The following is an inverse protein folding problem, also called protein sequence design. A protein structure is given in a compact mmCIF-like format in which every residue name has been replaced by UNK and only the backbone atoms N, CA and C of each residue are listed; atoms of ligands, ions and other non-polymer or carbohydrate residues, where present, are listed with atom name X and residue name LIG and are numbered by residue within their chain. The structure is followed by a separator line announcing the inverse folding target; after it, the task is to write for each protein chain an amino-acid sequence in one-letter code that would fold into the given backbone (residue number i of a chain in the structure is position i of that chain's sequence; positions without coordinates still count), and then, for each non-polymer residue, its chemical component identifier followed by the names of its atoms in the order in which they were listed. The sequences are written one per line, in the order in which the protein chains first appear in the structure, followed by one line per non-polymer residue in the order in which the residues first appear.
data_IF_160932759948
#
_entry.id   IF_160932759948
#
_cell.length_a   1.000
_cell.length_b   1.000
_cell.length_c   1.000
_cell.angle_alpha   90.00
_cell.angle_beta   90.00
_cell.angle_gamma   90.00
#
_symmetry.space_group_name_H-M   'P 1'
#
loop_
_entity.id
_entity.type
_entity.pdbx_description
1 polymer ?
#
# COMPACT_ATOMS: atom_id res chain seq x y z
N UNK A 1 -2.44 8.76 6.15
CA UNK A 1 -1.40 8.57 5.77
C UNK A 1 -0.65 7.20 5.55
N UNK A 2 -0.01 7.45 4.38
CA UNK A 2 0.30 5.97 3.48
C UNK A 2 1.39 5.25 3.78
N UNK A 3 1.65 5.11 5.14
CA UNK A 3 3.13 4.68 5.61
C UNK A 3 3.47 3.76 5.29
N UNK A 4 2.73 2.63 4.94
CA UNK A 4 2.84 1.13 4.43
C UNK A 4 3.27 0.95 3.05
N UNK A 5 3.35 1.51 2.35
CA UNK A 5 4.20 1.58 0.51
C UNK A 5 5.66 2.08 1.27
N UNK A 6 6.33 2.75 1.53
CA UNK A 6 7.47 3.09 1.87
C UNK A 6 8.10 1.66 3.22
N UNK A 7 7.06 0.96 4.21
CA UNK A 7 7.93 0.09 4.85
C UNK A 7 7.46 -0.84 4.37
N UNK A 8 6.91 -1.47 2.91
CA UNK A 8 7.05 -2.54 2.50
C UNK A 8 8.34 -2.51 1.58
N UNK A 9 8.59 -1.52 1.06
CA UNK A 9 9.95 -1.25 0.09
C UNK A 9 11.39 -1.62 1.32
N UNK A 10 11.36 -1.03 2.36
CA UNK A 10 12.35 -1.39 3.67
C UNK A 10 12.14 -3.11 3.79
N UNK A 11 11.13 -3.33 3.72
CA UNK A 11 11.59 -4.70 4.29
C UNK A 11 12.28 -5.63 2.77
N UNK A 12 11.53 -5.50 1.82
CA UNK A 12 12.37 -6.16 0.70
C UNK A 12 13.65 -5.96 0.34
N UNK A 13 14.02 -4.76 0.61
CA UNK A 13 15.86 -4.18 0.42
C UNK A 13 16.53 -5.11 1.06
N UNK A 14 16.14 -4.94 3.05
CA UNK A 14 16.33 -5.58 3.99
C UNK A 14 16.70 -6.99 3.61
N UNK A 15 15.16 -7.86 3.25
CA UNK A 15 15.38 -9.33 2.75
C UNK A 15 16.76 -9.27 1.29
N UNK A 16 16.98 -8.45 1.08
CA UNK A 16 17.80 -9.01 -0.63
C UNK A 16 19.05 -8.42 0.04
N UNK A 17 19.57 -7.35 1.09
CA UNK A 17 20.68 -7.07 1.56
C UNK A 17 21.42 -8.30 2.68
N UNK A 18 20.31 -9.07 3.05
CA UNK A 18 20.77 -10.54 4.26
C UNK A 18 20.80 -11.77 3.82
N UNK A 19 20.20 -11.50 1.77
CA UNK A 19 19.79 -13.14 1.84
C UNK A 19 18.55 -13.86 2.81
N UNK A 20 17.80 -12.92 3.08
CA UNK A 20 16.59 -13.86 4.19
C UNK A 20 15.01 -13.00 2.86
N UNK A 21 14.45 -14.15 3.69
CA UNK A 21 12.41 -14.05 3.08
C UNK A 21 11.75 -13.49 4.15
N UNK A 22 10.77 -12.66 3.80
CA UNK A 22 9.88 -12.05 4.18
C UNK A 22 9.82 -12.71 5.57
N UNK A 23 9.11 -14.48 5.33
CA UNK A 23 9.36 -15.03 6.48
C UNK A 23 9.71 -15.40 7.37
N UNK A 24 11.04 -15.21 7.15
CA UNK A 24 12.30 -15.10 8.13
C UNK A 24 12.06 -14.25 8.99
N UNK A 25 11.83 -12.96 8.29
CA UNK A 25 11.79 -11.46 8.90
C UNK A 25 10.58 -11.42 10.48
N UNK A 26 9.51 -12.67 9.61
CA UNK A 26 7.90 -12.54 10.52
C UNK A 26 8.36 -13.58 11.70
N UNK A 27 8.75 -14.41 11.26
CA UNK A 27 8.85 -15.91 11.90
C UNK A 27 9.38 -15.43 13.71
N UNK A 28 9.49 -16.55 14.58
CA UNK A 28 9.88 -16.40 15.89
C UNK A 28 11.73 -16.81 15.87
N UNK A 29 12.28 -17.08 14.78
CA UNK A 29 13.40 -17.51 15.35
C UNK A 29 14.64 -16.61 15.96
N UNK A 30 15.28 -17.05 16.56
CA UNK A 30 16.41 -16.32 17.24
C UNK A 30 17.92 -16.16 16.67
N UNK A 31 17.81 -16.74 15.52
CA UNK A 31 19.34 -16.61 14.97
C UNK A 31 19.50 -15.27 14.26
N UNK A 32 21.51 -15.43 14.91
CA UNK A 32 21.70 -13.95 14.60
C UNK A 32 21.20 -13.33 13.67
N UNK A 33 21.54 -13.63 12.29
CA UNK A 33 21.09 -12.86 11.07
C UNK A 33 19.70 -12.74 10.66
N UNK A 34 19.02 -13.21 11.19
CA UNK A 34 17.53 -13.00 11.21
C UNK A 34 17.17 -11.88 12.22
N UNK A 35 17.48 -11.74 13.54
CA UNK A 35 17.79 -10.62 14.43
C UNK A 35 18.50 -9.34 13.99
N UNK A 36 19.46 -9.52 13.54
CA UNK A 36 20.16 -7.89 12.74
C UNK A 36 19.26 -7.77 11.77
N UNK A 37 18.94 -8.49 10.50
CA UNK A 37 17.98 -7.88 9.65
C UNK A 37 16.36 -7.71 10.21
N UNK A 38 15.98 -8.33 11.06
CA UNK A 38 14.65 -7.37 11.39
C UNK A 38 15.32 -5.88 12.40
N UNK A 39 16.73 -5.99 13.24
CA UNK A 39 17.12 -4.94 13.58
C UNK A 39 17.10 -3.55 13.04
N UNK A 40 17.49 -3.94 12.01
CA UNK A 40 17.89 -2.76 10.53
C UNK A 40 16.48 -2.79 10.22
N UNK A 41 15.36 -3.42 9.88
CA UNK A 41 14.25 -2.97 9.37
C UNK A 41 13.46 -2.15 10.22
N UNK A 42 13.75 -2.29 11.76
CA UNK A 42 13.00 -1.79 12.86
C UNK A 42 13.22 -0.33 12.58
N UNK A 43 14.82 -0.34 12.36
CA UNK A 43 15.67 0.94 12.64
C UNK A 43 15.09 2.28 11.12
N UNK A 44 15.22 1.54 10.14
CA UNK A 44 14.81 2.16 9.11
C UNK A 44 13.54 2.54 9.33
N UNK A 45 12.54 1.75 9.08
CA UNK A 45 11.16 1.83 9.33
C UNK A 45 10.37 3.04 10.23
N UNK A 46 11.24 3.13 11.17
CA UNK A 46 11.16 4.13 12.44
C UNK A 46 11.89 5.52 12.23
N UNK A 47 13.00 5.13 11.09
CA UNK A 47 13.46 6.58 10.52
C UNK A 47 12.64 7.10 9.51
N UNK A 48 12.53 6.66 8.50
CA UNK A 48 11.93 6.52 7.39
C UNK A 48 10.67 6.61 7.32
N UNK A 49 9.70 6.62 8.06
CA UNK A 49 8.09 6.34 8.24
C UNK A 49 7.54 6.89 9.37
N UNK A 50 6.95 7.47 9.09
CA UNK A 50 5.40 7.77 10.41
C UNK A 50 4.95 6.31 10.95
N UNK A 51 5.29 5.45 10.98
CA UNK A 51 4.69 4.41 11.50
C UNK A 51 5.18 4.33 13.32
N UNK A 52 3.61 4.03 14.11
CA UNK A 52 3.60 3.66 15.54
C UNK A 52 4.58 2.09 15.50
N UNK A 53 5.47 2.63 16.75
CA UNK A 53 6.21 0.74 16.55
C UNK A 53 5.41 -0.16 17.17
N UNK A 54 4.36 -0.13 17.85
CA UNK A 54 2.40 -1.27 17.42
C UNK A 54 2.71 -1.61 15.93
N UNK A 55 2.40 -0.81 14.46
CA UNK A 55 2.45 -0.90 13.49
C UNK A 55 3.54 -1.64 12.89
N UNK A 56 4.72 -1.02 13.19
CA UNK A 56 6.07 -1.70 13.29
C UNK A 56 5.95 -2.85 13.27
N UNK A 57 5.21 -3.48 14.86
CA UNK A 57 5.63 -4.90 15.23
C UNK A 57 4.48 -5.60 14.58
N UNK A 58 3.17 -4.90 14.37
CA UNK A 58 2.00 -5.81 13.26
C UNK A 58 2.85 -6.31 12.30
N UNK A 59 3.19 -5.73 11.55
CA UNK A 59 3.99 -5.62 10.07
C UNK A 59 5.45 -6.69 9.93
N UNK A 60 5.60 -6.92 11.30
CA UNK A 60 6.83 -7.87 12.02
C UNK A 60 5.73 -9.00 12.52
N UNK A 61 5.31 -9.93 12.04
CA UNK A 61 4.43 -11.32 12.25
C UNK A 61 3.57 -10.76 13.84
N UNK A 62 3.19 -9.52 14.58
CA UNK A 62 2.60 -9.52 15.66
C UNK A 62 3.24 -9.30 16.73
N UNK A 63 4.65 -8.88 16.82
CA UNK A 63 5.33 -8.32 17.65
C UNK A 63 5.00 -6.98 18.49
N UNK A 64 4.84 -7.54 19.63
CA UNK A 64 4.72 -6.13 20.69
C UNK A 64 5.44 -4.70 20.22
N UNK A 65 5.04 -3.47 20.87
CA UNK A 65 6.01 -2.36 20.51
C UNK A 65 6.91 -2.24 21.29
N UNK A 66 7.43 -3.18 22.92
CA UNK A 66 8.65 -3.38 23.42
C UNK A 66 9.78 -4.20 22.80
N UNK A 67 8.93 -4.96 22.18
CA UNK A 67 9.72 -6.08 21.88
C UNK A 67 10.80 -4.97 20.44
N UNK A 68 10.01 -4.00 19.32
CA UNK A 68 10.07 -3.74 18.11
C UNK A 68 11.43 -1.88 19.04
N UNK A 69 10.97 -1.52 20.62
CA UNK A 69 11.74 -0.76 21.48
C UNK A 69 13.49 -1.16 21.15
N UNK A 70 13.23 -2.71 22.10
CA UNK A 70 14.33 -3.34 21.94
C UNK A 70 14.97 -3.90 20.34
N UNK A 71 14.72 -3.65 19.49
CA UNK A 71 15.11 -3.95 18.00
C UNK A 71 15.78 -2.93 17.54
N UNK A 72 15.47 -1.30 17.58
CA UNK A 72 15.99 -0.45 17.62
C UNK A 72 17.16 -0.07 18.16
N UNK A 73 16.85 0.05 19.40
CA UNK A 73 18.31 0.13 20.42
C UNK A 73 19.40 -1.33 20.19
N UNK A 74 18.96 -2.39 19.85
CA UNK A 74 19.94 -3.03 19.48
C UNK A 74 20.51 -2.57 18.26
N UNK A 75 20.35 -2.10 16.89
CA UNK A 75 20.39 -1.05 15.68
C UNK A 75 21.18 -0.14 16.49
N UNK A 76 20.81 0.55 16.42
CA UNK A 76 21.24 1.87 17.20
C UNK A 76 22.87 1.83 18.11
N UNK A 77 22.71 1.15 19.15
CA UNK A 77 23.89 0.80 19.63
C UNK A 77 24.75 0.73 19.19
N UNK A 78 24.66 -0.24 17.79
CA UNK A 78 25.66 -0.70 16.87
C UNK A 78 25.87 0.33 15.87
N UNK A 79 25.06 0.94 15.49
CA UNK A 79 25.86 2.13 14.80
C UNK A 79 26.05 3.67 15.77
N UNK A 80 26.09 3.40 17.15
CA UNK A 80 26.88 4.59 18.10
C UNK A 80 28.29 3.76 18.22
N UNK A 81 28.80 2.30 18.26
CA UNK A 81 29.70 1.74 18.47
C UNK A 81 30.81 1.45 17.59
N UNK A 82 29.90 1.14 16.24
CA UNK A 82 30.30 0.81 14.88
C UNK A 82 30.86 1.60 13.53
N UNK A 83 31.82 1.96 13.90
CA UNK A 83 31.86 3.15 12.40
C UNK A 83 31.59 2.93 10.99
N UNK A 84 32.20 1.31 11.14
CA UNK A 84 31.70 0.61 9.56
C UNK A 84 29.79 0.38 9.43
N UNK A 85 30.06 0.08 10.25
CA UNK A 85 28.42 -0.30 10.71
C UNK A 85 27.31 0.89 10.05
N UNK A 86 28.01 1.51 10.99
CA UNK A 86 27.28 3.04 11.00
C UNK A 86 27.46 3.34 8.88
N UNK A 87 28.48 3.77 8.52
CA UNK A 87 28.47 3.93 7.96
C UNK A 87 27.40 3.48 6.43
N UNK A 88 27.81 1.81 6.72
CA UNK A 88 26.64 1.31 5.80
C UNK A 88 25.35 0.78 5.94
N UNK A 89 25.25 1.49 7.24
CA UNK A 89 23.47 1.54 7.15
C UNK A 89 23.45 2.88 7.07
N UNK A 90 24.17 3.88 6.90
CA UNK A 90 23.56 5.61 7.05
C UNK A 90 23.65 5.33 5.24
N UNK A 91 24.39 4.43 4.13
CA UNK A 91 24.69 4.47 3.22
C UNK A 91 22.54 3.79 2.43
N UNK A 92 22.52 2.63 3.06
CA UNK A 92 21.37 2.28 2.46
C UNK A 92 20.11 2.54 3.48
N UNK A 93 20.31 3.76 4.32
CA UNK A 93 19.13 4.62 4.91
C UNK A 93 19.10 5.81 3.78
N UNK A 94 20.03 6.54 3.70
CA UNK A 94 20.38 7.37 2.37
C UNK A 94 19.77 6.72 0.77
N UNK A 95 20.18 5.69 0.35
CA UNK A 95 19.00 5.18 -0.89
C UNK A 95 18.17 4.58 -0.74
N UNK A 96 17.71 4.22 0.40
CA UNK A 96 15.86 3.83 0.67
C UNK A 96 15.27 5.64 0.58
N UNK A 97 15.98 6.29 1.15
CA UNK A 97 15.05 8.16 1.22
C UNK A 97 14.70 8.12 -0.38
N UNK A 98 15.90 8.15 -0.97
CA UNK A 98 15.64 8.55 -2.54
C UNK A 98 14.80 7.55 -3.39
N UNK A 99 14.62 6.27 -2.82
CA UNK A 99 13.38 5.27 -3.63
C UNK A 99 12.30 6.07 -3.23
N UNK A 100 12.32 6.22 -2.02
CA UNK A 100 10.78 6.60 -1.51
C UNK A 100 10.43 7.46 -1.43
N UNK A 101 11.19 8.91 -1.48
CA UNK A 101 10.70 9.95 -2.29
C UNK A 101 10.44 9.76 -3.72
N UNK A 102 11.47 9.01 -4.37
CA UNK A 102 11.27 8.93 -5.90
C UNK A 102 10.16 8.50 -6.68
N UNK A 103 9.53 7.87 -5.55
CA UNK A 103 7.98 6.96 -5.60
C UNK A 103 7.14 7.71 -6.33
N UNK A 104 7.01 9.19 -6.20
CA UNK A 104 5.77 10.07 -6.06
C UNK A 104 5.59 10.44 -7.30
N UNK A 105 6.49 9.85 -8.99
CA UNK A 105 5.96 9.94 -10.06
C UNK A 105 6.09 8.75 -10.57
N UNK A 106 4.81 8.11 -10.92
CA UNK A 106 4.69 6.68 -11.78
C UNK A 106 3.04 6.11 -11.61
N UNK A 107 2.41 6.87 -11.83
CA UNK A 107 1.41 6.44 -12.56
C UNK A 107 2.05 6.44 -13.82
N UNK A 108 1.98 4.35 -14.50
CA UNK A 108 2.18 4.33 -15.23
C UNK A 108 0.65 5.06 -15.77
N UNK A 109 0.82 5.51 -16.86
CA UNK A 109 -0.03 6.36 -17.86
C UNK A 109 0.12 5.64 -19.10
N UNK A 110 -1.20 4.56 -18.94
CA UNK A 110 -1.16 3.58 -20.27
C UNK A 110 -2.46 3.87 -20.90
N UNK A 111 -2.42 4.50 -22.04
CA UNK A 111 -3.75 5.21 -22.90
C UNK A 111 -3.81 6.76 -22.40
N UNK A 112 -3.58 7.31 -21.23
CA UNK A 112 -4.04 8.25 -20.26
C UNK A 112 -4.75 8.07 -18.97
N UNK A 113 -4.99 6.99 -18.84
CA UNK A 113 -5.46 6.53 -18.02
C UNK A 113 -4.79 6.04 -16.74
N UNK A 114 -4.90 6.39 -14.99
CA UNK A 114 -4.04 5.53 -13.99
C UNK A 114 -4.01 4.40 -14.36
N UNK A 115 -3.01 3.69 -14.38
CA UNK A 115 -2.69 2.17 -14.46
C UNK A 115 -2.60 2.10 -13.13
N UNK A 116 -3.62 0.97 -12.12
CA UNK A 116 -3.55 0.59 -11.31
C UNK A 116 -2.67 -0.50 -11.02
N UNK A 117 -1.66 -0.57 -10.02
CA UNK A 117 -0.90 -1.35 -9.47
C UNK A 117 -1.56 -2.62 -8.76
N UNK A 118 -1.05 -4.14 -8.93
CA UNK A 118 -1.05 -5.01 -8.86
C UNK A 118 -1.73 -5.13 -6.74
N UNK A 119 -0.36 -4.34 -6.51
CA UNK A 119 -0.42 -4.24 -4.81
C UNK A 119 -1.92 -4.00 -3.91
N UNK A 120 -2.28 -3.41 -4.66
CA UNK A 120 -4.09 -2.82 -4.09
C UNK A 120 -5.12 -3.54 -4.34
N UNK A 121 -4.77 -4.93 -4.37
CA UNK A 121 -5.86 -5.84 -4.56
C UNK A 121 -5.80 -6.16 -2.47
N UNK A 122 -6.45 -5.48 -1.51
CA UNK A 122 -7.65 -5.73 -0.77
C UNK A 122 -9.00 -6.05 -1.37
N UNK A 123 -9.58 -6.75 -1.86
CA UNK A 123 -11.01 -6.77 -2.32
C UNK A 123 -12.24 -5.82 -1.34
N UNK A 124 -12.61 -4.94 -2.03
CA UNK A 124 -12.83 -3.77 -1.35
C UNK A 124 -14.76 -4.17 -1.37
N UNK A 125 -14.93 -4.98 -1.84
CA UNK A 125 -16.73 -5.77 -2.14
C UNK A 125 -16.06 -6.57 -0.33
N UNK A 126 -15.32 -7.37 -0.22
CA UNK A 126 -15.10 -8.33 0.59
C UNK A 126 -14.92 -7.03 2.15
N UNK A 127 -14.06 -5.70 1.90
CA UNK A 127 -14.07 -5.48 3.12
C UNK A 127 -15.69 -4.77 3.39
N UNK A 128 -16.58 -4.50 2.24
CA UNK A 128 -18.13 -3.84 2.51
C UNK A 128 -18.78 -4.61 2.92
N UNK A 129 -18.75 -6.34 2.44
CA UNK A 129 -19.40 -7.56 3.22
C UNK A 129 -19.21 -7.56 4.87
N UNK A 130 -17.70 -7.16 4.87
CA UNK A 130 -17.21 -7.64 6.31
C UNK A 130 -17.96 -6.42 7.33
N UNK A 131 -17.77 -5.42 7.31
CA UNK A 131 -18.48 -4.27 7.51
C UNK A 131 -20.43 -4.20 7.48
N UNK A 132 -20.67 -4.86 6.79
CA UNK A 132 -22.34 -4.98 7.17
C UNK A 132 -22.76 -6.15 7.40
N UNK A 133 -21.70 -6.90 7.51
CA UNK A 133 -22.04 -8.41 8.29
C UNK A 133 -21.72 -8.42 10.03
N UNK A 134 -22.44 -7.39 10.74
CA UNK A 134 -22.06 -7.36 11.64
C UNK A 134 -20.98 -7.41 12.71
N UNK A 135 -19.57 -7.99 12.15
CA UNK A 135 -18.47 -8.27 12.72
C UNK A 135 -17.83 -6.59 13.00
N UNK A 136 -18.22 -5.56 12.45
CA UNK A 136 -17.30 -4.28 12.87
C UNK A 136 -16.67 -4.19 14.39
N UNK A 137 -18.00 -4.46 15.21
CA UNK A 137 -17.06 -4.50 16.91
C UNK A 137 -15.68 -5.49 17.24
N UNK A 138 -15.18 -6.55 16.27
CA UNK A 138 -14.07 -7.11 16.36
C UNK A 138 -13.28 -7.10 15.69
N UNK A 139 -13.44 -5.97 14.53
CA UNK A 139 -12.02 -5.92 13.43
C UNK A 139 -12.71 -4.48 12.46
N UNK A 140 -12.60 -3.37 13.65
CA UNK A 140 -12.86 -2.16 13.21
C UNK A 140 -12.20 -1.64 11.84
N UNK A 141 -12.98 -0.68 11.08
CA UNK A 141 -12.58 -0.28 9.82
C UNK A 141 -11.30 0.25 10.05
N UNK A 142 -10.09 0.31 9.07
CA UNK A 142 -9.11 1.25 9.12
C UNK A 142 -9.44 2.44 8.13
N UNK A 143 -8.53 3.14 8.53
CA UNK A 143 -8.16 4.59 7.50
C UNK A 143 -8.03 4.05 6.07
N UNK A 144 -7.37 3.06 5.68
CA UNK A 144 -7.29 2.44 4.17
C UNK A 144 -8.43 1.44 3.64
N UNK A 145 -8.22 0.84 4.23
CA UNK A 145 -10.34 0.23 4.12
C UNK A 145 -10.83 1.28 3.54
N UNK A 146 -11.45 2.19 4.36
CA UNK A 146 -11.92 3.31 4.15
C UNK A 146 -11.88 4.30 2.82
N UNK A 147 -10.59 4.78 2.72
CA UNK A 147 -10.16 5.49 1.44
C UNK A 147 -10.44 4.19 0.06
N UNK A 148 -9.92 3.21 0.22
CA UNK A 148 -10.28 1.68 -0.42
C UNK A 148 -11.71 2.06 -0.69
N UNK A 149 -12.54 1.79 0.13
CA UNK A 149 -13.99 1.96 -0.20
C UNK A 149 -14.67 3.26 -0.77
N UNK A 150 -13.94 4.14 -0.35
CA UNK A 150 -14.23 5.45 -1.00
C UNK A 150 -13.68 5.91 -2.30
N UNK A 151 -12.72 5.66 -3.25
CA UNK A 151 -12.00 5.26 -4.13
C UNK A 151 -13.13 4.13 -5.08
N UNK A 152 -13.26 3.33 -4.34
CA UNK A 152 -14.27 2.23 -5.11
C UNK A 152 -15.72 2.83 -5.39
N UNK A 153 -16.20 3.75 -4.89
CA UNK A 153 -17.73 4.31 -4.65
C UNK A 153 -17.67 5.02 -5.35
N UNK A 154 -16.29 6.28 -5.41
CA UNK A 154 -16.33 7.47 -6.58
C UNK A 154 -15.74 6.93 -7.90
N UNK A 155 -15.36 5.92 -8.10
CA UNK A 155 -14.84 4.78 -9.52
C UNK A 155 -16.59 4.42 -10.01
N UNK A 156 -17.05 3.99 -9.14
CA UNK A 156 -18.27 3.07 -9.69
C UNK A 156 -19.80 4.25 -9.98
N UNK A 157 -19.65 5.40 -8.91
CA UNK A 157 -20.68 6.73 -9.34
C UNK A 157 -20.25 7.04 -10.89
N UNK A 158 -18.61 7.62 -11.47
CA UNK A 158 -18.72 7.97 -12.62
C UNK A 158 -18.74 6.99 -13.78
N UNK A 159 -18.50 5.76 -13.62
CA UNK A 159 -18.91 4.83 -14.64
C UNK A 159 -20.14 4.87 -14.48
N UNK A 160 -21.37 4.84 -13.61
CA UNK A 160 -23.01 4.94 -14.11
C UNK A 160 -23.10 6.34 -14.32
N UNK A 161 -22.49 7.30 -14.09
CA UNK A 161 -23.22 8.26 -14.69
C UNK A 161 -22.63 8.72 -16.41
N UNK A 162 -21.53 7.94 -16.50
CA UNK A 162 -21.33 7.37 -18.04
C UNK A 162 -22.07 6.87 -18.77
N UNK A 163 -22.63 5.69 -18.30
CA UNK A 163 -23.76 4.40 -18.94
C UNK A 163 -24.67 5.34 -18.88
N UNK A 164 -25.14 6.09 -17.59
CA UNK A 164 -26.41 6.76 -17.79
C UNK A 164 -26.45 8.23 -19.16
N UNK A 165 -25.63 8.35 -19.37
CA UNK A 165 -24.91 9.56 -20.29
C UNK A 165 -25.34 9.00 -21.68
N UNK A 166 -24.71 7.84 -22.02
CA UNK A 166 -24.70 6.66 -23.13
C UNK A 166 -26.11 7.01 -23.56
N UNK A 167 -26.71 6.33 -22.69
CA UNK A 167 -27.84 5.71 -23.03
C UNK A 167 -28.91 6.61 -23.31
N UNK A 168 -28.88 7.87 -22.58
CA UNK A 168 -29.67 9.23 -23.15
C UNK A 168 -29.29 9.18 -24.73
N UNK A 169 -28.22 9.71 -24.76
CA UNK A 169 -27.94 9.96 -26.30
C UNK A 169 -28.35 8.73 -26.95
N UNK A 170 -28.42 7.82 -26.69
CA UNK A 170 -29.13 6.64 -28.12
C UNK A 170 -30.42 6.72 -28.25
N UNK A 171 -31.06 7.22 -26.81
CA UNK A 171 -32.50 7.48 -26.75
C UNK A 171 -32.50 8.79 -27.20
N UNK A 172 -31.93 9.53 -27.38
CA UNK A 172 -32.01 10.73 -28.28
C UNK A 172 -32.00 10.59 -30.23
N UNK A 173 -31.04 9.41 -30.32
CA UNK A 173 -30.72 9.27 -31.70
C UNK A 173 -31.80 8.24 -32.17
N UNK A 174 -32.37 7.35 -31.28
CA UNK A 174 -33.32 6.32 -31.86
C UNK A 174 -34.80 7.44 -32.13
N UNK A 175 -35.09 8.57 -31.04
CA UNK A 175 -36.10 9.43 -31.36
C UNK A 175 -35.96 10.27 -32.88
N UNK A 176 -34.66 10.97 -33.04
CA UNK A 176 -34.24 11.09 -34.56
C UNK A 176 -34.79 10.50 -35.58
N UNK A 177 -34.21 9.29 -35.35
CA UNK A 177 -34.56 8.29 -36.59
C UNK A 177 -35.76 7.44 -36.58
N UNK A 178 -36.94 7.53 -35.58
CA UNK A 178 -37.80 7.30 -35.51
C UNK A 178 -39.05 8.87 -36.39
N UNK A 179 -38.61 9.69 -36.43
CA UNK A 179 -39.05 11.36 -36.77
C UNK A 179 -38.68 11.33 -38.20
N UNK A 180 -37.93 10.52 -38.60
CA UNK A 180 -37.44 10.69 -40.29
C UNK A 180 -38.86 10.86 -41.47
N UNK A 181 -39.36 11.52 -42.03
CA UNK A 181 -40.27 11.32 -43.59
C UNK A 181 -39.88 10.26 -44.08
N UNK A 182 -40.78 9.26 -44.41
CA UNK A 182 -41.08 8.42 -45.17
C UNK A 182 -40.45 9.14 -46.33
N UNK A 183 -39.70 8.55 -46.88
CA UNK A 183 -39.04 8.74 -48.45
C UNK A 183 -39.88 8.87 -49.67
N UNK A 184 -40.83 10.02 -49.89
CA UNK A 184 -41.64 10.12 -51.09
C UNK A 184 -40.72 8.94 -52.21
N UNK A 185 -41.41 7.81 -52.17
CA UNK A 185 -41.12 7.18 -53.61
C UNK A 185 -41.83 7.83 -54.85
N UNK A 186 -41.36 8.28 -55.46
CA UNK A 186 -41.79 8.37 -56.92
C UNK A 186 -42.61 7.84 -57.86
#
# INVERSE_FOLDING_TARGET
MNYWRPYKKILEVICREHDVTLLDLKSSSRLPEFVLARSEACWLAKSLTDMSLSNIGHGMGGRDHATVTNLINKAQAKVDKDPEYRLRLGELKSRLEVQIRGTGSGHQLVDGQPVLQPEECKDPLGIARRILGRNASKNPLTTNELELLARYLLAADDELRRTKGLATQMSGLLKQFGEMPAAKAG
#
